data_IF_583842512526
#
_entry.id   IF_583842512526
#
_cell.length_a   1.000
_cell.length_b   1.000
_cell.length_c   1.000
_cell.angle_alpha   90.00
_cell.angle_beta   90.00
_cell.angle_gamma   90.00
#
_symmetry.space_group_name_H-M   'P 1'
#
loop_
_entity.id
_entity.type
_entity.pdbx_description
1 polymer ?
#
# COMPACT_ATOMS: atom_id res chain seq x y z
N UNK A 1 -56.81 -24.02 -29.40
CA UNK A 1 -56.14 -23.29 -27.82
C UNK A 1 -55.78 -24.55 -26.85
N UNK A 2 -54.82 -24.82 -26.57
CA UNK A 2 -53.47 -24.80 -25.20
C UNK A 2 -52.54 -24.98 -25.88
N UNK A 3 -51.93 -24.25 -24.59
CA UNK A 3 -50.37 -24.32 -24.60
C UNK A 3 -49.47 -25.15 -24.77
N UNK A 4 -48.20 -24.07 -25.57
CA UNK A 4 -46.83 -25.05 -25.68
C UNK A 4 -46.37 -24.53 -24.06
N UNK A 5 -45.96 -25.69 -23.15
CA UNK A 5 -45.09 -25.14 -22.31
C UNK A 5 -43.54 -24.87 -22.58
N UNK A 6 -43.30 -23.65 -22.28
CA UNK A 6 -42.07 -22.71 -22.18
C UNK A 6 -41.02 -23.37 -21.17
N UNK A 7 -40.04 -24.07 -21.24
CA UNK A 7 -39.45 -24.82 -20.35
C UNK A 7 -38.47 -23.68 -19.50
N UNK A 8 -38.92 -23.94 -18.24
CA UNK A 8 -38.12 -22.96 -17.33
C UNK A 8 -36.70 -23.22 -17.30
N UNK A 9 -35.90 -22.29 -18.47
CA UNK A 9 -34.49 -22.72 -18.36
C UNK A 9 -33.75 -21.38 -17.11
N UNK A 10 -33.86 -21.99 -15.97
CA UNK A 10 -33.37 -21.36 -14.43
C UNK A 10 -31.90 -20.97 -15.23
N UNK A 11 -31.29 -19.95 -15.31
CA UNK A 11 -30.41 -19.41 -15.45
C UNK A 11 -29.68 -19.27 -14.21
N UNK A 12 -29.14 -20.45 -13.75
CA UNK A 12 -28.48 -20.60 -12.69
C UNK A 12 -27.05 -19.47 -13.48
N UNK A 13 -25.95 -18.68 -12.38
CA UNK A 13 -25.02 -18.25 -12.42
C UNK A 13 -24.16 -18.82 -12.86
N UNK A 14 -23.19 -18.58 -14.47
CA UNK A 14 -22.11 -19.90 -14.89
C UNK A 14 -21.14 -19.83 -13.49
N UNK A 15 -20.79 -21.26 -13.41
CA UNK A 15 -19.74 -21.27 -12.21
C UNK A 15 -17.83 -21.28 -12.66
N UNK A 16 -18.22 -20.84 -13.80
CA UNK A 16 -16.90 -20.80 -14.64
C UNK A 16 -16.69 -18.96 -14.63
N UNK A 17 -17.96 -17.72 -14.46
CA UNK A 17 -17.29 -16.54 -14.88
C UNK A 17 -17.52 -16.39 -13.12
N UNK A 18 -18.51 -16.84 -12.32
CA UNK A 18 -17.98 -16.82 -10.59
C UNK A 18 -16.45 -16.99 -10.08
N UNK A 19 -15.98 -17.85 -10.78
CA UNK A 19 -14.73 -18.86 -10.23
C UNK A 19 -13.35 -17.66 -10.99
N UNK A 20 -14.06 -17.40 -12.08
CA UNK A 20 -13.07 -16.09 -12.60
C UNK A 20 -12.60 -14.72 -11.81
N UNK A 21 -14.39 -14.34 -11.33
CA UNK A 21 -14.61 -13.35 -10.28
C UNK A 21 -13.73 -13.09 -9.43
N UNK A 22 -13.40 -14.69 -8.71
CA UNK A 22 -13.03 -14.68 -7.23
C UNK A 22 -11.42 -15.14 -7.51
N UNK A 23 -10.65 -15.31 -8.53
CA UNK A 23 -9.05 -15.36 -9.19
C UNK A 23 -8.24 -14.38 -9.16
N UNK A 24 -9.55 -13.06 -9.40
CA UNK A 24 -9.18 -11.95 -10.35
C UNK A 24 -9.10 -10.82 -9.16
N UNK A 25 -9.79 -11.33 -7.48
CA UNK A 25 -9.49 -9.90 -6.73
C UNK A 25 -8.22 -9.66 -6.68
N UNK A 26 -7.64 -8.62 -7.37
CA UNK A 26 -6.10 -7.96 -6.99
C UNK A 26 -6.30 -7.43 -5.97
N UNK A 27 -4.94 -7.25 -5.53
CA UNK A 27 -4.52 -6.66 -3.86
C UNK A 27 -4.79 -5.41 -3.82
N UNK A 28 -5.39 -4.09 -4.53
CA UNK A 28 -6.12 -2.82 -4.86
C UNK A 28 -7.37 -3.22 -4.55
N UNK A 29 -8.29 -4.04 -5.08
CA UNK A 29 -9.84 -4.30 -5.13
C UNK A 29 -10.27 -4.93 -3.13
N UNK A 30 -9.16 -5.80 -3.21
CA UNK A 30 -8.90 -6.19 -1.84
C UNK A 30 -8.89 -5.01 -0.43
N UNK A 31 -7.53 -3.87 -0.78
CA UNK A 31 -7.79 -2.65 -0.42
C UNK A 31 -8.93 -1.38 -0.15
N UNK A 32 -9.73 -1.93 -1.15
CA UNK A 32 -11.01 -1.14 -1.75
C UNK A 32 -12.08 -1.79 -0.91
N UNK A 33 -12.13 -2.55 -0.04
CA UNK A 33 -12.87 -3.26 0.86
C UNK A 33 -13.06 -3.03 2.37
N UNK A 34 -11.89 -2.61 2.62
CA UNK A 34 -11.14 -1.77 4.28
C UNK A 34 -12.90 -0.91 4.61
N UNK A 35 -12.51 -0.65 5.60
CA UNK A 35 -13.51 0.37 6.19
C UNK A 35 -12.74 2.20 5.52
N UNK A 36 -14.12 2.74 5.73
CA UNK A 36 -14.37 3.89 4.88
C UNK A 36 -12.75 5.02 5.43
N UNK A 37 -12.28 4.87 6.92
CA UNK A 37 -11.14 5.45 7.30
C UNK A 37 -9.99 5.25 6.66
N UNK A 38 -9.95 3.51 6.55
CA UNK A 38 -8.57 3.46 5.77
C UNK A 38 -8.56 4.19 4.88
N UNK A 39 -9.64 3.35 3.76
CA UNK A 39 -9.48 4.13 2.49
C UNK A 39 -8.72 5.53 2.03
N UNK A 40 -9.47 6.20 2.76
CA UNK A 40 -8.98 7.69 3.43
C UNK A 40 -7.55 7.97 3.61
N UNK A 41 -7.17 6.83 4.46
CA UNK A 41 -5.77 7.01 4.93
C UNK A 41 -5.06 6.33 3.60
N UNK A 42 -5.63 5.40 2.65
CA UNK A 42 -4.72 4.45 2.01
C UNK A 42 -4.88 5.46 0.27
N UNK A 43 -5.41 6.41 0.45
CA UNK A 43 -5.75 7.64 -0.51
C UNK A 43 -4.93 8.64 -0.17
N UNK A 44 -4.72 9.13 0.61
CA UNK A 44 -3.79 10.24 1.46
C UNK A 44 -2.30 9.57 1.21
N UNK A 45 -1.59 8.37 1.58
CA UNK A 45 -0.73 7.10 1.82
C UNK A 45 -0.50 7.76 -0.29
N UNK A 46 -1.44 7.16 -1.13
CA UNK A 46 -1.15 7.03 -2.21
C UNK A 46 -0.93 8.63 -3.51
N UNK A 47 -1.45 9.75 -2.27
CA UNK A 47 -0.96 10.73 -3.02
C UNK A 47 0.49 11.50 -1.96
N UNK A 48 1.00 11.51 -1.35
CA UNK A 48 1.76 11.52 -0.01
C UNK A 48 3.48 10.84 -1.53
N UNK A 49 3.12 9.42 -1.22
CA UNK A 49 4.25 8.64 -1.67
C UNK A 49 4.66 9.09 -3.23
N UNK A 50 3.39 9.77 -3.56
CA UNK A 50 4.14 9.98 -5.49
C UNK A 50 4.23 11.06 -5.45
N UNK A 51 3.23 11.96 -5.27
CA UNK A 51 4.03 13.60 -5.30
C UNK A 51 5.21 14.00 -4.33
N UNK A 52 5.22 13.39 -3.56
CA UNK A 52 6.36 13.86 -2.23
C UNK A 52 7.76 13.94 -3.09
N UNK A 53 8.00 12.46 -3.30
CA UNK A 53 9.19 12.34 -4.15
C UNK A 53 9.66 13.05 -5.74
N UNK A 54 8.24 13.43 -6.39
CA UNK A 54 8.46 14.02 -7.50
C UNK A 54 8.54 15.79 -7.23
N UNK A 55 8.29 16.51 -6.09
CA UNK A 55 8.87 17.26 -5.77
C UNK A 55 9.79 17.65 -5.23
N UNK A 56 10.22 16.76 -4.47
CA UNK A 56 11.47 16.72 -3.98
C UNK A 56 12.45 16.78 -4.79
N UNK A 57 12.36 15.71 -6.10
CA UNK A 57 13.49 15.84 -7.12
C UNK A 57 13.74 17.24 -8.21
N UNK A 58 12.37 17.80 -7.86
CA UNK A 58 12.92 19.50 -8.59
C UNK A 58 13.99 20.27 -8.01
N UNK A 59 13.59 20.55 -6.38
CA UNK A 59 15.07 21.31 -5.84
C UNK A 59 16.44 20.23 -6.10
N UNK A 60 17.38 20.72 -5.90
CA UNK A 60 18.94 20.12 -6.22
C UNK A 60 19.32 19.53 -4.70
N UNK A 61 18.67 20.32 -3.53
CA UNK A 61 19.48 20.13 -2.34
C UNK A 61 18.28 19.11 -1.37
N UNK A 62 16.97 18.51 -2.63
CA UNK A 62 16.05 17.60 -1.65
C UNK A 62 16.02 16.02 -2.81
N UNK A 63 16.76 16.44 -3.80
CA UNK A 63 16.54 15.30 -5.33
C UNK A 63 17.37 13.65 -4.77
N UNK A 64 18.17 14.00 -4.08
CA UNK A 64 18.79 12.57 -3.28
C UNK A 64 17.77 11.78 -2.92
N UNK A 65 17.49 12.61 -1.91
CA UNK A 65 16.06 11.99 -1.14
C UNK A 65 14.87 12.02 -1.42
N UNK A 66 14.66 12.54 -2.93
CA UNK A 66 13.45 12.48 -4.05
C UNK A 66 13.55 10.87 -4.63
N UNK A 67 14.97 11.11 -5.13
CA UNK A 67 15.49 9.66 -5.11
C UNK A 67 15.36 8.30 -4.59
N UNK A 68 16.43 8.26 -3.94
CA UNK A 68 16.01 7.34 -2.63
C UNK A 68 14.70 6.91 -2.40
N UNK A 69 13.78 7.96 -2.12
CA UNK A 69 12.49 7.47 -1.45
C UNK A 69 11.55 6.51 -2.97
N UNK A 70 11.80 7.21 -4.12
CA UNK A 70 11.25 6.18 -5.57
C UNK A 70 12.04 4.80 -5.49
N UNK A 71 13.58 4.84 -5.52
CA UNK A 71 14.45 3.33 -5.11
C UNK A 71 13.17 2.64 -4.48
N UNK A 72 13.21 2.84 -2.88
CA UNK A 72 12.73 2.28 -1.77
C UNK A 72 11.02 2.01 -1.83
N UNK A 73 10.60 2.77 -2.67
CA UNK A 73 9.17 2.55 -3.07
C UNK A 73 9.00 1.06 -4.19
N UNK A 74 9.71 1.13 -4.75
CA UNK A 74 10.04 0.13 -6.53
C UNK A 74 9.62 -1.58 -5.77
N UNK A 75 10.81 -1.83 -4.83
CA UNK A 75 10.65 -3.17 -4.09
C UNK A 75 9.27 -3.39 -3.64
N UNK A 76 8.91 -2.85 -2.92
CA UNK A 76 7.69 -2.53 -2.22
C UNK A 76 6.43 -2.96 -2.85
N UNK A 77 6.42 -2.04 -4.15
CA UNK A 77 5.25 -2.09 -5.48
C UNK A 77 5.28 -3.49 -5.70
N UNK A 78 6.18 -4.00 -6.08
CA UNK A 78 6.43 -5.30 -6.79
C UNK A 78 5.96 -6.25 -5.43
N UNK A 79 6.47 -6.41 -4.22
CA UNK A 79 6.64 -7.44 -3.09
C UNK A 79 5.41 -7.93 -2.72
N UNK A 80 4.54 -6.85 -2.60
CA UNK A 80 3.60 -6.72 -1.37
C UNK A 80 2.33 -7.69 -2.79
N UNK A 81 2.05 -7.04 -3.47
CA UNK A 81 0.76 -7.54 -4.47
C UNK A 81 1.52 -9.25 -5.19
N UNK A 82 2.98 -9.73 -5.58
CA UNK A 82 3.05 -10.88 -5.45
C UNK A 82 3.12 -11.84 -4.24
N UNK A 83 3.63 -10.87 -2.54
CA UNK A 83 2.95 -11.59 -1.51
C UNK A 83 1.28 -12.08 -0.99
N UNK A 84 0.67 -10.99 -1.79
CA UNK A 84 -0.78 -11.24 -1.62
C UNK A 84 -1.44 -12.48 -2.49
N UNK A 85 -0.74 -12.20 -3.61
CA UNK A 85 -0.79 -13.53 -4.57
C UNK A 85 -0.86 -14.88 -4.15
N UNK A 86 0.56 -15.16 -3.30
CA UNK A 86 0.53 -16.46 -2.45
C UNK A 86 -0.12 -16.52 -0.79
N UNK A 87 -0.15 -15.34 -0.21
CA UNK A 87 -0.63 -15.97 0.76
C UNK A 87 -1.92 -15.30 1.19
N UNK A 88 -2.49 -14.35 0.09
CA UNK A 88 -3.85 -13.26 1.06
C UNK A 88 -3.83 -12.67 1.51
N UNK A 89 -4.86 -12.21 2.19
CA UNK A 89 -4.51 -10.60 2.91
C UNK A 89 -4.06 -10.88 4.09
N UNK A 90 -3.16 -11.09 4.33
CA UNK A 90 -2.67 -11.72 5.79
C UNK A 90 -1.85 -10.34 6.65
N UNK A 91 -1.51 -10.07 7.65
CA UNK A 91 -0.99 -9.26 8.45
C UNK A 91 0.63 -9.28 8.05
N UNK A 92 1.40 -10.25 7.46
CA UNK A 92 2.65 -10.16 7.26
C UNK A 92 2.85 -9.56 6.04
N UNK A 93 1.71 -9.27 4.95
CA UNK A 93 2.14 -8.14 4.07
C UNK A 93 2.97 -6.71 4.34
N UNK A 94 2.75 -6.36 5.75
CA UNK A 94 3.53 -5.27 6.61
C UNK A 94 5.03 -5.60 6.00
N UNK A 95 5.52 -6.63 6.31
CA UNK A 95 6.67 -6.88 6.11
C UNK A 95 7.79 -6.35 4.85
N UNK A 96 8.18 -6.30 3.94
CA UNK A 96 8.42 -5.60 2.86
C UNK A 96 8.70 -3.93 3.39
N UNK A 97 7.09 -3.71 3.75
CA UNK A 97 7.74 -1.97 4.27
C UNK A 97 8.23 -1.63 5.56
N UNK A 98 9.05 -2.90 6.40
CA UNK A 98 9.75 -2.66 7.46
C UNK A 98 11.18 -2.66 6.89
N UNK A 99 11.47 -3.42 6.02
CA UNK A 99 12.86 -3.89 5.62
C UNK A 99 13.24 -2.65 4.11
N UNK A 100 12.27 -1.82 3.94
CA UNK A 100 12.41 -0.74 2.60
C UNK A 100 12.32 0.31 2.98
N UNK A 101 11.37 0.41 3.90
CA UNK A 101 11.07 1.94 4.38
C UNK A 101 12.23 2.14 5.74
N UNK A 102 12.15 1.51 6.47
CA UNK A 102 13.29 1.84 7.79
C UNK A 102 14.06 2.37 7.83
N UNK A 103 14.84 1.91 6.39
CA UNK A 103 16.27 2.45 6.11
C UNK A 103 15.92 3.93 5.34
N UNK A 104 15.35 4.07 4.58
CA UNK A 104 14.44 5.43 4.01
C UNK A 104 14.39 6.43 5.21
N UNK A 105 13.16 6.07 6.08
CA UNK A 105 12.83 6.93 7.35
C UNK A 105 14.28 7.32 7.83
N UNK A 106 14.99 6.40 8.66
CA UNK A 106 16.08 7.04 9.41
C UNK A 106 17.23 7.66 8.07
N UNK A 107 17.35 7.75 6.81
CA UNK A 107 18.02 8.52 6.15
C UNK A 107 17.43 9.70 5.91
N UNK A 108 15.98 9.70 5.46
CA UNK A 108 15.23 11.09 5.73
C UNK A 108 15.51 11.99 6.99
N UNK A 109 15.48 11.19 8.59
CA UNK A 109 15.61 12.02 9.05
C UNK A 109 17.13 12.61 9.15
N UNK A 110 18.36 11.99 9.02
CA UNK A 110 18.89 12.34 9.07
C UNK A 110 19.67 13.29 8.38
N UNK A 111 18.87 13.33 7.19
CA UNK A 111 19.03 14.20 5.93
C UNK A 111 18.65 15.85 6.53
N UNK A 112 18.01 15.74 7.18
CA UNK A 112 16.82 16.74 8.00
C UNK A 112 17.71 17.57 8.95
N UNK A 113 18.21 16.56 10.36
CA UNK A 113 18.93 16.75 11.29
C UNK A 113 20.72 17.27 10.95
N UNK A 114 21.06 16.83 9.89
CA UNK A 114 22.55 17.44 9.20
C UNK A 114 22.85 19.17 8.64
N UNK A 115 21.81 19.70 9.13
CA UNK A 115 21.39 20.67 9.07
C UNK A 115 21.75 21.78 7.90
N UNK A 116 21.83 20.93 6.35
CA UNK A 116 21.82 21.40 5.15
C UNK A 116 21.03 22.45 4.83
N UNK A 117 21.03 23.76 4.68
CA UNK A 117 19.58 24.14 4.02
C UNK A 117 19.47 23.84 3.06
N UNK A 118 17.92 23.68 3.48
CA UNK A 118 16.19 23.50 2.44
C UNK A 118 15.22 24.56 2.71
N UNK A 119 15.26 24.34 1.35
CA UNK A 119 14.36 25.73 1.71
C UNK A 119 12.81 25.55 2.08
N UNK A 120 12.42 26.06 2.57
CA UNK A 120 11.19 25.95 3.53
C UNK A 120 10.19 25.14 3.11
N UNK A 121 9.36 25.06 1.36
CA UNK A 121 7.98 24.44 1.12
C UNK A 121 8.60 22.83 0.54
N UNK A 122 10.44 22.56 0.43
CA UNK A 122 10.66 21.09 0.36
C UNK A 122 10.78 20.54 1.87
N UNK A 123 11.47 21.52 2.98
CA UNK A 123 11.67 20.99 4.25
C UNK A 123 9.98 20.60 5.03
N UNK A 124 8.64 21.82 4.42
CA UNK A 124 7.75 21.20 4.60
C UNK A 124 6.82 19.64 4.25
N UNK A 125 7.52 19.26 2.66
CA UNK A 125 7.24 17.69 1.93
C UNK A 125 8.16 16.76 2.56
N UNK A 126 8.76 17.26 2.94
CA UNK A 126 10.17 15.96 3.39
C UNK A 126 9.77 15.83 5.11
N UNK A 127 8.62 16.57 5.95
CA UNK A 127 8.04 16.63 7.38
C UNK A 127 6.89 14.90 7.24
N UNK A 128 6.28 15.85 6.39
CA UNK A 128 4.68 15.26 5.88
C UNK A 128 5.47 13.58 4.79
N UNK A 129 6.10 13.64 4.13
CA UNK A 129 6.58 12.19 4.04
C UNK A 129 7.51 11.25 4.87
N UNK A 130 8.13 11.96 5.88
CA UNK A 130 8.77 11.28 6.97
C UNK A 130 7.42 10.90 8.19
N UNK A 131 6.59 11.59 8.54
CA UNK A 131 5.63 11.50 9.10
C UNK A 131 4.43 10.58 8.79
N UNK A 132 4.04 10.45 7.59
CA UNK A 132 3.22 9.58 6.79
C UNK A 132 4.07 7.79 6.95
N UNK A 133 5.40 7.98 6.41
CA UNK A 133 6.02 6.87 6.40
C UNK A 133 6.39 6.52 8.07
N UNK A 134 6.07 6.95 8.88
CA UNK A 134 6.47 6.57 11.21
C UNK A 134 5.52 6.20 10.69
N UNK A 135 3.62 6.85 10.51
CA UNK A 135 2.71 5.65 10.72
C UNK A 135 2.29 4.44 10.33
N UNK A 136 2.87 4.80 8.63
CA UNK A 136 2.58 3.42 8.32
C UNK A 136 3.69 2.07 8.67
N UNK A 137 4.81 2.48 8.86
CA UNK A 137 5.45 1.54 9.79
C UNK A 137 5.00 0.74 11.15
N UNK A 138 4.45 1.80 11.59
CA UNK A 138 3.65 1.70 13.23
C UNK A 138 2.63 0.66 12.88
N UNK A 139 1.99 0.89 11.92
CA UNK A 139 0.88 0.00 11.69
C UNK A 139 1.38 -1.48 11.16
N UNK A 140 2.13 -1.18 9.95
CA UNK A 140 3.31 -2.50 9.58
C UNK A 140 4.11 -3.67 10.66
N UNK A 141 4.93 -2.58 11.19
CA UNK A 141 5.32 -3.09 12.75
C UNK A 141 3.95 -3.77 13.97
N UNK A 142 3.06 -3.22 14.24
CA UNK A 142 1.83 -3.98 15.04
C UNK A 142 1.40 -5.27 14.27
N UNK A 143 1.48 -4.98 12.73
CA UNK A 143 0.69 -6.49 12.24
C UNK A 143 1.56 -7.25 11.90
N UNK A 144 3.59 -7.05 11.82
CA UNK A 144 4.01 -8.20 11.81
C UNK A 144 4.40 -8.90 12.91
N UNK A 145 4.30 -8.18 14.36
CA UNK A 145 4.03 -8.45 15.35
C UNK A 145 3.54 -9.09 16.19
N UNK A 146 2.17 -8.96 15.51
CA UNK A 146 0.77 -10.01 15.54
C UNK A 146 0.97 -11.31 15.01
N UNK A 147 1.12 -10.92 13.49
CA UNK A 147 1.71 -12.22 12.73
C UNK A 147 2.47 -13.18 13.40
N UNK A 148 4.01 -12.70 13.88
CA UNK A 148 4.94 -13.79 14.69
C UNK A 148 4.14 -14.49 15.89
N UNK A 149 3.45 -13.41 16.85
CA UNK A 149 2.74 -13.92 17.75
C UNK A 149 1.64 -14.83 17.51
N UNK A 150 1.78 -15.09 16.46
CA UNK A 150 0.63 -16.23 16.09
C UNK A 150 -1.26 -16.32 15.84
N UNK A 151 -1.43 -14.58 15.36
CA UNK A 151 -2.29 -13.95 14.91
C UNK A 151 -2.13 -14.15 13.44
N UNK A 152 -3.04 -14.92 12.74
CA UNK A 152 -2.58 -15.47 11.17
C UNK A 152 -3.94 -15.16 10.61
N UNK A 153 -5.02 -14.62 11.09
CA UNK A 153 -5.97 -14.40 10.63
C UNK A 153 -5.99 -12.96 9.70
N UNK A 154 -6.72 -13.59 8.85
CA UNK A 154 -7.14 -12.19 7.42
C UNK A 154 -7.65 -10.70 8.12
N UNK A 155 -7.18 -9.68 7.93
CA UNK A 155 -6.89 -8.78 7.82
C UNK A 155 -8.67 -8.65 7.31
N UNK A 156 -9.90 -8.83 8.40
CA UNK A 156 -11.04 -8.44 7.79
C UNK A 156 -11.56 -6.94 7.91
#
# INVERSE_FOLDING_TARGET
MLLTALPCVCYGPDLSETRQEEDLMSFFDAAMLQPMWVKIWLLWLMLVLVLAPLILLVSRSTRRAGLFTIIAHIPVFIIVPEMYDHMGYVRLLGLPHLIFWIPLVIYLILRVCRGTPIETPYRQVLYILIGTLLICLAFDAQDVVRYLLGETDPLT
#
